data_IF_290103485133
#
_entry.id   IF_290103485133
#
_cell.length_a   1.000
_cell.length_b   1.000
_cell.length_c   1.000
_cell.angle_alpha   90.00
_cell.angle_beta   90.00
_cell.angle_gamma   90.00
#
_symmetry.space_group_name_H-M   'P 1'
#
loop_
_entity.id
_entity.type
_entity.pdbx_description
1 polymer ?
#
# COMPACT_ATOMS: atom_id res chain seq x y z
N UNK A 1 12.23 -16.24 4.47
CA UNK A 1 11.60 -16.16 3.16
C UNK A 1 10.96 -15.54 2.26
N UNK A 2 11.71 -15.03 1.17
CA UNK A 2 11.26 -14.04 0.27
C UNK A 2 9.66 -14.28 -0.57
N UNK A 3 8.70 -12.96 -1.17
CA UNK A 3 8.07 -13.73 -1.69
C UNK A 3 7.75 -12.55 -2.56
N UNK A 4 7.17 -13.03 -3.58
CA UNK A 4 6.91 -11.73 -5.13
C UNK A 4 5.29 -11.39 -5.03
N UNK A 5 5.39 -10.58 -4.19
CA UNK A 5 3.78 -10.16 -3.37
C UNK A 5 3.02 -10.96 -2.72
N UNK A 6 1.97 -11.10 -2.10
CA UNK A 6 0.86 -11.39 -1.11
C UNK A 6 -0.44 -10.64 -1.17
N UNK A 7 -1.65 -11.49 -0.88
CA UNK A 7 -2.77 -11.42 -0.85
C UNK A 7 -2.49 -11.38 0.94
N UNK A 8 -3.29 -10.39 1.63
CA UNK A 8 -3.68 -10.49 3.23
C UNK A 8 -4.39 -9.47 3.14
N UNK A 9 -5.73 -10.46 3.87
CA UNK A 9 -7.19 -9.68 3.72
C UNK A 9 -7.16 -9.39 2.33
N UNK A 10 -8.20 -7.75 2.28
CA UNK A 10 -8.35 -6.93 1.66
C UNK A 10 -7.12 -6.25 1.01
N UNK A 11 -5.59 -6.61 1.26
CA UNK A 11 -4.61 -5.98 1.04
C UNK A 11 -3.84 -6.58 -0.12
N UNK A 12 -3.39 -6.51 -1.35
CA UNK A 12 -2.93 -7.15 -2.22
C UNK A 12 -1.78 -6.24 -2.35
N UNK A 13 -0.50 -7.00 -1.72
CA UNK A 13 0.57 -6.99 -2.26
C UNK A 13 1.11 -6.88 -3.27
N UNK A 14 1.35 -6.44 -4.49
CA UNK A 14 2.15 -6.70 -5.87
C UNK A 14 3.14 -6.97 -6.18
N UNK A 15 3.08 -8.54 -6.84
CA UNK A 15 4.56 -8.86 -7.00
C UNK A 15 5.14 -8.45 -8.42
N UNK A 16 6.41 -8.36 -9.26
CA UNK A 16 6.58 -8.76 -10.57
C UNK A 16 6.07 -10.03 -10.90
N UNK A 17 5.64 -9.74 -12.28
CA UNK A 17 5.34 -11.19 -12.95
C UNK A 17 3.97 -11.73 -12.14
N UNK A 18 3.88 -11.37 -10.91
CA UNK A 18 2.72 -12.61 -10.57
C UNK A 18 1.67 -13.15 -11.07
N UNK A 19 1.42 -13.53 -11.83
CA UNK A 19 -0.18 -13.51 -12.44
C UNK A 19 -0.93 -13.89 -11.33
N UNK A 20 -1.11 -14.57 -10.11
CA UNK A 20 -1.72 -14.97 -8.91
C UNK A 20 -2.32 -13.59 -8.21
N UNK A 21 -2.26 -12.38 -7.86
CA UNK A 21 -3.00 -11.51 -7.95
C UNK A 21 -3.55 -10.69 -8.82
N UNK A 22 -4.15 -11.21 -9.91
CA UNK A 22 -4.73 -10.34 -10.76
C UNK A 22 -3.57 -8.93 -11.81
N UNK A 23 -3.23 -8.61 -10.94
CA UNK A 23 -2.60 -7.44 -11.40
C UNK A 23 -1.18 -7.13 -10.93
N UNK A 24 -0.03 -7.07 -12.29
CA UNK A 24 1.37 -6.75 -12.35
C UNK A 24 1.71 -5.79 -11.24
N UNK A 25 2.64 -4.85 -10.53
CA UNK A 25 2.81 -4.00 -9.66
C UNK A 25 3.02 -2.92 -11.13
N UNK A 26 3.82 -3.14 -11.93
CA UNK A 26 4.28 -1.73 -13.42
C UNK A 26 2.87 -1.78 -14.41
N UNK A 27 1.48 -2.76 -14.26
CA UNK A 27 0.55 -2.61 -14.97
C UNK A 27 -0.49 -1.58 -13.63
N UNK A 28 -0.13 -1.61 -12.70
CA UNK A 28 -1.13 -1.15 -11.27
C UNK A 28 -0.18 0.27 -11.51
N UNK A 29 0.67 0.67 -10.97
CA UNK A 29 1.43 2.09 -11.53
C UNK A 29 1.28 2.73 -13.02
N UNK A 30 1.74 2.30 -13.85
CA UNK A 30 1.09 2.86 -14.93
C UNK A 30 -0.35 3.16 -15.14
N UNK A 31 -1.41 2.27 -14.45
CA UNK A 31 -2.83 2.76 -14.48
C UNK A 31 -2.86 3.78 -13.74
N UNK A 32 -2.36 3.61 -12.62
CA UNK A 32 -2.48 5.16 -11.18
C UNK A 32 -2.29 6.38 -12.04
N UNK A 33 -0.95 6.35 -12.48
CA UNK A 33 -0.33 7.42 -13.08
C UNK A 33 -1.13 7.75 -14.35
N UNK A 34 -1.98 6.87 -15.03
CA UNK A 34 -2.94 7.57 -16.46
C UNK A 34 -3.71 8.09 -15.54
N UNK A 35 -5.06 7.74 -14.40
CA UNK A 35 -5.87 8.49 -13.64
C UNK A 35 -4.99 9.64 -13.36
N UNK A 36 -4.14 9.20 -12.60
CA UNK A 36 -3.68 10.71 -12.25
C UNK A 36 -2.02 10.82 -12.37
N UNK A 37 -1.84 11.79 -13.34
CA UNK A 37 -0.81 12.52 -14.48
C UNK A 37 0.47 13.10 -13.05
N UNK A 38 -0.62 13.40 -11.61
CA UNK A 38 0.60 14.17 -10.80
C UNK A 38 1.03 13.39 -9.92
N UNK A 39 0.82 12.16 -9.80
CA UNK A 39 1.67 10.81 -9.54
C UNK A 39 2.87 10.60 -10.35
N UNK A 40 3.05 10.58 -11.57
CA UNK A 40 3.73 10.61 -12.00
C UNK A 40 5.40 10.62 -11.98
N UNK A 41 6.11 9.67 -11.63
CA UNK A 41 7.90 9.42 -10.86
C UNK A 41 7.45 10.34 -9.60
N UNK A 42 5.81 10.48 -9.01
CA UNK A 42 6.25 10.69 -7.69
C UNK A 42 5.64 9.63 -6.46
N UNK A 43 4.92 9.24 -7.35
CA UNK A 43 4.31 7.91 -6.18
C UNK A 43 4.04 6.45 -7.03
N UNK A 44 4.70 5.56 -6.45
CA UNK A 44 4.40 3.80 -7.01
C UNK A 44 3.69 3.55 -6.23
N UNK A 45 2.48 3.03 -6.39
CA UNK A 45 1.56 2.33 -5.33
C UNK A 45 1.54 0.62 -6.27
N UNK A 46 2.34 -0.16 -4.67
CA UNK A 46 2.50 -1.40 -4.77
C UNK A 46 1.76 -2.10 -3.98
N UNK A 47 1.01 -1.56 -3.54
CA UNK A 47 -0.18 -2.53 -2.46
C UNK A 47 -1.36 -1.63 -2.68
N UNK A 48 -2.64 -2.57 -2.60
CA UNK A 48 -3.89 -1.88 -3.48
C UNK A 48 -5.10 -2.87 -2.45
N UNK A 49 -5.96 -1.89 -2.39
CA UNK A 49 -7.51 -3.03 -2.37
C UNK A 49 -8.35 -2.82 -2.83
N UNK A 50 -9.79 -3.56 -2.81
CA UNK A 50 -10.86 -3.92 -3.38
C UNK A 50 -11.52 -2.44 -3.53
N UNK A 51 -11.30 -1.36 -2.79
CA UNK A 51 -11.51 0.26 -2.25
C UNK A 51 -10.77 1.04 -3.23
N UNK A 52 -9.51 0.48 -4.14
CA UNK A 52 -9.35 1.65 -4.22
C UNK A 52 -8.12 2.36 -3.61
N UNK A 53 -7.77 1.90 -2.62
CA UNK A 53 -6.57 2.67 -1.91
C UNK A 53 -5.71 2.08 -2.46
N UNK A 54 -4.22 2.79 -2.69
CA UNK A 54 -2.98 2.33 -2.86
C UNK A 54 -2.12 2.98 -1.58
N UNK A 55 -1.07 2.02 -1.37
CA UNK A 55 0.49 2.71 -0.79
C UNK A 55 1.33 2.59 -1.47
N UNK A 56 2.16 2.68 -1.39
CA UNK A 56 3.07 2.76 -1.94
C UNK A 56 4.46 3.32 -1.80
N UNK A 57 5.78 3.76 -2.81
CA UNK A 57 6.83 4.17 -2.71
C UNK A 57 6.52 6.16 -2.74
N UNK A 58 7.19 6.78 -2.30
CA UNK A 58 7.03 8.23 -2.72
C UNK A 58 8.46 8.61 -3.12
N UNK A 59 9.07 9.36 -3.75
CA UNK A 59 9.80 10.34 -4.79
C UNK A 59 10.42 11.33 -3.52
N UNK A 60 11.00 10.63 -2.30
CA UNK A 60 11.45 11.16 -0.96
C UNK A 60 12.33 9.93 -0.24
N UNK A 61 13.55 9.97 -0.16
CA UNK A 61 14.21 9.52 0.68
C UNK A 61 14.33 10.16 2.16
N UNK A 62 15.54 9.54 3.34
CA UNK A 62 15.85 10.03 4.11
C UNK A 62 17.22 9.67 4.46
N UNK A 63 17.67 10.30 4.64
CA UNK A 63 19.25 10.78 5.03
C UNK A 63 19.73 9.07 5.30
N UNK A 64 19.66 7.88 5.41
CA UNK A 64 20.17 6.52 5.24
C UNK A 64 19.46 5.79 3.95
N UNK A 65 19.07 6.83 3.16
CA UNK A 65 18.61 6.00 1.72
C UNK A 65 17.07 5.29 1.89
N UNK A 66 16.41 5.19 2.88
CA UNK A 66 15.12 4.43 2.49
C UNK A 66 13.96 5.23 1.95
N UNK A 67 13.01 4.83 1.08
CA UNK A 67 12.17 5.30 0.33
C UNK A 67 10.64 5.24 1.63
N UNK A 68 10.29 6.49 2.04
CA UNK A 68 9.43 6.79 2.38
C UNK A 68 7.71 6.13 1.85
N UNK A 69 7.46 5.72 2.73
CA UNK A 69 5.67 5.14 2.06
C UNK A 69 4.29 6.27 2.35
N UNK A 70 4.09 5.81 0.77
CA UNK A 70 2.72 7.04 1.11
C UNK A 70 1.42 6.18 0.79
N UNK A 71 -0.06 6.91 0.90
CA UNK A 71 -1.69 6.41 0.96
C UNK A 71 -2.06 7.36 -0.38
N UNK A 72 -2.84 6.33 -1.17
CA UNK A 72 -3.43 7.50 -2.12
C UNK A 72 -4.55 6.67 -2.47
N UNK A 73 -5.79 7.58 -2.39
CA UNK A 73 -6.96 6.55 -2.43
C UNK A 73 -7.40 7.65 -4.07
N UNK A 74 -8.21 6.63 -5.07
CA UNK A 74 -8.55 7.37 -6.35
C UNK A 74 -9.70 7.91 -6.25
N UNK A 75 -10.34 8.43 -5.04
CA UNK A 75 -11.77 8.89 -4.44
C UNK A 75 -11.11 10.57 -4.04
N UNK A 76 -9.88 10.04 -3.94
CA UNK A 76 -9.59 11.67 -3.32
C UNK A 76 -7.98 12.16 -3.81
N UNK A 77 -8.24 12.56 -5.43
CA UNK A 77 -7.21 12.53 -6.23
C UNK A 77 -6.44 13.86 -6.11
N UNK A 78 -5.03 13.55 -6.80
CA UNK A 78 -4.27 14.82 -6.27
C UNK A 78 -3.58 14.79 -5.02
N UNK A 79 -3.92 14.17 -3.81
CA UNK A 79 -3.57 14.33 -2.49
C UNK A 79 -2.83 12.48 -2.32
N UNK A 80 -2.08 12.73 -1.72
CA UNK A 80 -0.75 11.82 -1.09
C UNK A 80 -0.34 11.54 -0.04
N UNK A 81 -0.49 11.45 0.94
CA UNK A 81 -0.31 10.93 2.42
C UNK A 81 0.87 9.97 2.48
N UNK A 82 1.64 10.84 3.82
CA UNK A 82 2.58 10.49 4.49
C UNK A 82 2.02 9.42 5.75
N UNK A 83 2.47 7.81 5.13
CA UNK A 83 2.20 7.01 6.50
C UNK A 83 3.52 6.15 6.88
N UNK A 84 4.52 6.24 6.87
CA UNK A 84 5.98 6.18 7.01
C UNK A 84 7.18 6.16 6.35
N UNK A 85 8.07 6.40 7.26
CA UNK A 85 9.61 6.94 6.22
C UNK A 85 10.27 6.01 6.08
N UNK A 86 9.80 4.45 6.08
CA UNK A 86 10.39 3.30 5.59
C UNK A 86 9.39 1.65 5.07
N UNK A 87 9.68 0.92 4.35
CA UNK A 87 8.92 -0.35 4.00
C UNK A 87 8.84 -0.70 5.35
N UNK A 88 9.46 -1.04 6.47
CA UNK A 88 9.51 -1.89 7.75
C UNK A 88 8.69 -1.42 8.27
N UNK A 89 9.01 -0.15 8.79
CA UNK A 89 8.03 0.81 9.39
C UNK A 89 6.34 0.14 8.81
N UNK A 90 6.21 0.58 8.04
CA UNK A 90 4.92 0.11 7.16
C UNK A 90 4.41 -1.07 7.48
N UNK A 91 5.36 -2.02 7.61
CA UNK A 91 4.99 -3.29 7.50
C UNK A 91 4.82 -3.70 8.97
N UNK A 92 5.40 -3.14 9.62
CA UNK A 92 5.60 -3.25 11.74
C UNK A 92 4.11 -2.73 11.59
N UNK A 93 3.31 -1.71 11.27
CA UNK A 93 2.37 -1.07 11.74
C UNK A 93 1.00 -2.00 10.89
N UNK A 94 1.43 -2.70 9.70
CA UNK A 94 0.05 -3.35 9.28
C UNK A 94 -0.07 -4.30 9.60
N UNK A 95 1.16 -5.10 10.15
CA UNK A 95 1.07 -6.45 10.78
C UNK A 95 0.16 -6.52 12.19
N UNK A 96 0.70 -5.17 12.86
CA UNK A 96 -0.29 -5.05 14.30
C UNK A 96 -1.62 -4.70 14.23
N UNK A 97 -1.91 -4.06 13.09
CA UNK A 97 -3.25 -3.86 12.82
C UNK A 97 -4.04 -5.27 12.54
N UNK A 98 -3.56 -6.46 11.46
CA UNK A 98 -3.38 -7.68 10.99
C UNK A 98 -3.96 -8.28 12.61
N UNK A 99 -2.94 -8.03 13.41
CA UNK A 99 -3.31 -8.85 14.74
C UNK A 99 -4.49 -8.32 15.36
N UNK A 100 -4.62 -7.64 15.65
CA UNK A 100 -5.70 -6.52 16.72
C UNK A 100 -6.81 -6.59 15.73
N UNK A 101 -7.14 -6.66 14.35
CA UNK A 101 -8.19 -6.92 13.75
C UNK A 101 -8.91 -8.43 14.16
N UNK A 102 -7.90 -9.43 13.51
CA UNK A 102 -8.03 -10.76 13.91
C UNK A 102 -8.47 -11.11 15.33
N UNK A 103 -8.27 -10.56 16.46
CA UNK A 103 -8.23 -10.69 17.69
C UNK A 103 -9.35 -10.38 18.06
N UNK A 104 -10.31 -9.21 17.22
CA UNK A 104 -11.76 -8.89 17.56
C UNK A 104 -12.63 -9.96 16.78
N UNK A 105 -12.22 -10.59 15.65
CA UNK A 105 -12.87 -11.23 14.59
C UNK A 105 -12.25 -12.26 13.90
N UNK A 106 -12.18 -13.26 13.78
CA UNK A 106 -11.05 -14.72 13.42
C UNK A 106 -11.56 -14.17 12.05
N UNK A 107 -12.41 -14.13 11.82
CA UNK A 107 -12.93 -14.28 9.94
C UNK A 107 -13.33 -12.85 9.31
N UNK A 108 -12.56 -11.56 9.97
CA UNK A 108 -12.62 -10.59 9.56
C UNK A 108 -11.67 -10.41 8.12
N UNK A 109 -12.16 -9.85 7.14
CA UNK A 109 -11.88 -9.74 5.96
C UNK A 109 -11.31 -8.49 5.08
N UNK A 110 -11.43 -7.87 6.08
CA UNK A 110 -10.52 -6.52 5.83
C UNK A 110 -10.00 -5.95 7.29
N UNK A 111 -9.12 -4.87 7.21
CA UNK A 111 -9.01 -3.92 8.45
C UNK A 111 -9.75 -2.64 8.36
N UNK A 112 -11.35 -2.45 9.55
CA UNK A 112 -12.11 -1.96 9.52
C UNK A 112 -11.92 -0.65 10.11
N UNK A 113 -10.60 -0.33 10.39
CA UNK A 113 -10.37 1.01 10.83
C UNK A 113 -9.45 1.75 9.32
N UNK A 114 -10.11 2.80 8.85
CA UNK A 114 -9.52 3.00 7.63
C UNK A 114 -8.61 3.97 7.68
N UNK A 115 -8.44 4.84 8.81
CA UNK A 115 -7.15 5.52 9.30
C UNK A 115 -6.18 4.72 10.34
N UNK A 116 -5.85 3.49 9.74
CA UNK A 116 -4.88 2.35 11.09
C UNK A 116 -3.22 2.70 10.69
N UNK A 117 -3.53 3.69 9.45
CA UNK A 117 -2.02 4.01 8.88
C UNK A 117 -1.49 5.54 9.42
N UNK A 118 -2.34 6.47 9.46
CA UNK A 118 -2.54 8.06 9.89
C UNK A 118 -2.14 8.17 11.45
N UNK A 119 -2.29 6.71 11.87
CA UNK A 119 -2.35 6.96 14.11
C UNK A 119 -0.75 7.12 14.14
N UNK A 120 -0.04 7.83 14.60
CA UNK A 120 1.43 7.72 15.00
C UNK A 120 1.68 6.77 16.07
#
# INVERSE_FOLDING_TARGET
METNGASILDYCFLGMKNNQLGINVYDNIRELWQVDNLLTFRFWGVIGTSCGENFGYLDKIDSDGNHFIGYYNTNEPEQVYLVASSFDIFMSKFLKQIENTLKLDENAICIANNDWFLNK
#
